data_IF_711713270493
#
_entry.id   IF_711713270493
#
_cell.length_a   1.000
_cell.length_b   1.000
_cell.length_c   1.000
_cell.angle_alpha   90.00
_cell.angle_beta   90.00
_cell.angle_gamma   90.00
#
_symmetry.space_group_name_H-M   'P 1'
#
loop_
_entity.id
_entity.type
_entity.pdbx_description
1 polymer ?
#
# COMPACT_ATOMS: atom_id res chain seq x y z
N UNK A 1 27.92 3.72 -31.90
CA UNK A 1 28.34 2.71 -31.26
C UNK A 1 29.38 1.27 -31.49
N UNK A 2 30.38 0.67 -30.97
CA UNK A 2 31.34 0.29 -31.60
C UNK A 2 30.65 -1.24 -31.19
N UNK A 3 31.86 -2.11 -32.35
CA UNK A 3 31.74 -3.31 -32.89
C UNK A 3 31.79 -4.28 -31.05
N UNK A 4 32.64 -3.55 -30.27
CA UNK A 4 32.88 -3.83 -28.83
C UNK A 4 31.95 -3.98 -28.03
N UNK A 5 31.30 -2.99 -28.03
CA UNK A 5 29.65 -3.11 -27.26
C UNK A 5 28.95 -4.10 -27.50
N UNK A 6 28.48 -4.45 -28.84
CA UNK A 6 27.45 -5.59 -28.99
C UNK A 6 28.73 -6.76 -28.90
N UNK A 7 29.82 -7.21 -29.12
CA UNK A 7 30.43 -8.42 -28.36
C UNK A 7 30.10 -8.41 -26.76
N UNK A 8 30.19 -7.43 -26.04
CA UNK A 8 30.16 -7.19 -24.67
C UNK A 8 28.82 -7.38 -23.98
N UNK A 9 27.93 -6.77 -24.75
CA UNK A 9 25.85 -6.67 -24.70
C UNK A 9 25.89 -8.76 -25.03
N UNK A 10 25.92 -9.20 -25.91
CA UNK A 10 26.40 -10.74 -25.93
C UNK A 10 26.53 -11.91 -25.32
N UNK A 11 28.20 -11.23 -24.78
CA UNK A 11 28.48 -11.95 -23.86
C UNK A 11 27.77 -11.70 -22.29
N UNK A 12 27.25 -10.49 -22.40
CA UNK A 12 26.39 -10.64 -20.65
C UNK A 12 25.33 -10.95 -20.75
N UNK A 13 24.59 -10.51 -21.73
CA UNK A 13 23.36 -11.79 -21.85
C UNK A 13 23.48 -13.45 -22.00
N UNK A 14 24.69 -14.12 -22.84
CA UNK A 14 24.68 -15.46 -22.74
C UNK A 14 25.11 -15.95 -21.35
N UNK A 15 25.83 -15.17 -20.33
CA UNK A 15 26.23 -15.43 -18.80
C UNK A 15 25.18 -14.96 -18.32
N UNK A 16 23.76 -14.26 -18.34
CA UNK A 16 22.99 -14.10 -17.53
C UNK A 16 22.18 -15.50 -17.72
N UNK A 17 21.54 -15.63 -19.14
CA UNK A 17 20.68 -17.18 -19.59
C UNK A 17 21.38 -18.74 -19.27
N UNK A 18 23.00 -18.23 -18.91
CA UNK A 18 23.53 -19.36 -18.58
C UNK A 18 23.72 -19.98 -16.82
N UNK A 19 23.33 -18.80 -16.31
CA UNK A 19 23.01 -18.85 -14.49
C UNK A 19 21.99 -19.56 -14.41
N UNK A 20 21.35 -20.37 -13.59
CA UNK A 20 19.91 -20.56 -13.47
C UNK A 20 19.30 -19.74 -12.33
N UNK A 21 20.39 -18.83 -11.76
CA UNK A 21 19.35 -17.98 -10.77
C UNK A 21 19.13 -16.81 -11.18
N UNK A 22 18.94 -16.38 -12.90
CA UNK A 22 18.67 -15.51 -12.85
C UNK A 22 17.35 -16.03 -14.15
N UNK A 23 16.22 -15.37 -14.74
CA UNK A 23 15.28 -15.61 -15.72
C UNK A 23 15.18 -14.09 -16.28
N UNK A 24 15.15 -14.08 -17.62
CA UNK A 24 15.32 -13.25 -18.55
C UNK A 24 13.75 -13.35 -18.67
N UNK A 25 12.38 -12.42 -18.37
CA UNK A 25 11.31 -12.24 -18.67
C UNK A 25 11.00 -10.86 -19.26
N UNK A 26 9.99 -10.90 -20.01
CA UNK A 26 9.30 -9.56 -21.13
C UNK A 26 8.75 -9.09 -19.57
N UNK A 27 8.75 -7.73 -19.63
CA UNK A 27 7.72 -7.18 -19.32
C UNK A 27 6.22 -7.15 -18.48
N UNK A 28 5.68 -8.30 -19.74
CA UNK A 28 4.21 -8.58 -19.56
C UNK A 28 4.34 -9.82 -18.61
N UNK A 29 5.42 -10.97 -18.82
CA UNK A 29 5.53 -12.14 -17.84
C UNK A 29 5.82 -11.58 -16.62
N UNK A 30 6.98 -10.19 -15.92
CA UNK A 30 7.38 -9.70 -15.22
C UNK A 30 6.37 -9.03 -14.36
N UNK A 31 4.78 -8.45 -14.89
CA UNK A 31 3.73 -8.30 -14.35
C UNK A 31 3.04 -8.85 -13.62
N UNK A 32 2.85 -10.40 -15.01
CA UNK A 32 2.78 -11.68 -13.98
C UNK A 32 3.04 -12.34 -13.04
N UNK A 33 3.84 -12.49 -13.10
CA UNK A 33 4.75 -12.78 -11.90
C UNK A 33 4.37 -12.29 -10.56
N UNK A 34 4.50 -10.74 -10.79
CA UNK A 34 4.35 -10.33 -9.60
C UNK A 34 2.82 -9.76 -9.22
N UNK A 35 1.86 -9.66 -10.30
CA UNK A 35 0.47 -9.73 -10.35
C UNK A 35 -0.38 -10.58 -9.15
N UNK A 36 -0.13 -11.76 -9.47
CA UNK A 36 0.18 -12.90 -8.17
C UNK A 36 -1.55 -13.32 -8.58
N UNK A 37 -2.65 -13.04 -9.69
CA UNK A 37 -3.68 -13.48 -9.85
C UNK A 37 -5.02 -12.86 -8.83
N UNK A 38 -6.04 -13.28 -8.85
CA UNK A 38 -7.26 -13.20 -8.18
C UNK A 38 -6.75 -12.82 -6.77
N UNK A 39 -6.97 -11.35 -5.91
CA UNK A 39 -7.01 -10.91 -4.73
C UNK A 39 -8.35 -10.82 -4.00
N UNK A 40 -8.64 -11.46 -3.02
CA UNK A 40 -9.87 -11.24 -2.29
C UNK A 40 -9.87 -11.12 -0.71
N UNK A 41 -10.05 -9.98 0.15
CA UNK A 41 -10.71 -9.82 1.28
C UNK A 41 -12.33 -10.39 1.54
N UNK A 42 -12.25 -10.68 2.59
CA UNK A 42 -13.34 -11.18 3.12
C UNK A 42 -13.28 -11.38 4.78
N UNK A 43 -14.25 -11.08 5.28
CA UNK A 43 -14.53 -10.88 6.67
C UNK A 43 -13.74 -11.75 7.53
N UNK A 44 -13.30 -12.85 7.14
CA UNK A 44 -12.54 -14.16 8.02
C UNK A 44 -10.98 -13.27 8.14
N UNK A 45 -10.28 -12.68 7.15
CA UNK A 45 -9.46 -11.80 6.90
C UNK A 45 -9.22 -10.61 7.93
N UNK A 46 -10.01 -9.73 8.08
CA UNK A 46 -10.35 -8.60 8.85
C UNK A 46 -9.52 -8.48 10.43
N UNK A 47 -9.60 -9.88 11.23
CA UNK A 47 -9.04 -9.81 12.40
C UNK A 47 -7.07 -10.06 11.87
N UNK A 48 -7.02 -10.59 11.09
CA UNK A 48 -5.55 -11.11 10.91
C UNK A 48 -5.11 -8.94 9.93
N UNK A 49 -5.95 -8.84 9.43
CA UNK A 49 -5.33 -7.23 9.12
C UNK A 49 -5.12 -6.28 10.09
N UNK A 50 -6.16 -6.38 10.97
CA UNK A 50 -6.56 -5.54 12.29
C UNK A 50 -5.03 -5.82 13.09
N UNK A 51 -4.73 -6.81 13.24
CA UNK A 51 -3.63 -7.04 14.05
C UNK A 51 -2.25 -6.99 13.48
N UNK A 52 -1.81 -6.82 12.20
CA UNK A 52 -0.53 -6.46 11.60
C UNK A 52 -0.95 -4.77 11.40
N UNK A 53 -1.99 -4.49 10.85
CA UNK A 53 -1.86 -2.40 10.90
C UNK A 53 -1.86 -1.80 12.79
N UNK A 54 -1.78 -2.91 13.73
CA UNK A 54 -1.96 -2.43 14.75
C UNK A 54 -0.88 -1.12 15.69
N UNK A 55 0.57 -1.85 15.11
CA UNK A 55 1.86 -1.30 15.34
C UNK A 55 1.65 0.21 14.21
N UNK A 56 0.71 0.25 13.27
CA UNK A 56 1.37 0.88 12.21
C UNK A 56 1.34 0.01 10.91
N UNK A 57 0.88 1.21 10.30
CA UNK A 57 0.65 1.04 8.06
C UNK A 57 1.54 0.75 8.00
N UNK A 58 1.02 -0.68 7.08
CA UNK A 58 2.14 -1.37 6.45
C UNK A 58 1.30 -2.48 5.20
N UNK A 59 1.75 -2.76 4.09
CA UNK A 59 1.62 -3.77 3.14
C UNK A 59 1.46 -5.05 3.63
N UNK A 60 0.49 -5.85 3.68
CA UNK A 60 0.49 -7.24 3.78
C UNK A 60 1.03 -8.40 3.20
N UNK A 61 1.30 -9.24 3.21
CA UNK A 61 2.40 -10.14 2.56
C UNK A 61 1.65 -11.79 2.64
N UNK A 62 0.47 -11.79 3.76
CA UNK A 62 -0.29 -12.93 4.16
C UNK A 62 -1.25 -12.87 4.06
N UNK A 63 -2.61 -13.86 3.89
CA UNK A 63 -1.74 -14.94 2.49
C UNK A 63 -1.61 -14.43 1.54
N UNK A 64 -1.71 -13.09 1.05
CA UNK A 64 -1.62 -12.72 -0.01
C UNK A 64 -1.05 -11.01 -0.38
N UNK A 65 -0.51 -10.63 -0.84
CA UNK A 65 -0.11 -9.24 -0.90
C UNK A 65 -1.26 -7.92 -0.96
N UNK A 66 -1.77 -7.53 0.01
CA UNK A 66 -2.50 -6.63 0.45
C UNK A 66 -1.48 -5.01 0.26
N UNK A 67 -2.09 -3.68 -0.65
CA UNK A 67 -1.71 -2.62 -0.05
C UNK A 67 -2.53 -1.93 1.01
N UNK A 68 -2.40 -1.21 1.65
CA UNK A 68 -3.42 -0.39 2.46
C UNK A 68 -4.68 0.25 1.71
N UNK A 69 -4.41 0.33 0.72
CA UNK A 69 -6.13 0.81 -0.69
C UNK A 69 -6.90 0.07 -1.01
N UNK A 70 -6.02 -1.79 -0.77
CA UNK A 70 -7.28 -2.40 -1.02
C UNK A 70 -7.77 -3.03 0.20
N UNK A 71 -6.84 -2.48 1.87
CA UNK A 71 -7.85 -2.76 2.93
C UNK A 71 -8.90 -1.93 3.33
N UNK A 72 -8.52 -0.47 2.59
CA UNK A 72 -9.34 0.67 3.09
C UNK A 72 -10.85 0.18 1.98
N UNK A 73 -10.25 -0.59 0.84
CA UNK A 73 -11.92 -0.64 -0.10
C UNK A 73 -12.75 -2.13 0.68
N UNK A 74 -11.84 -3.03 0.68
CA UNK A 74 -12.32 -3.96 1.72
C UNK A 74 -12.98 -3.57 2.64
N UNK A 75 -12.85 -2.91 3.85
CA UNK A 75 -13.37 -2.46 4.70
C UNK A 75 -14.87 -1.88 4.09
N UNK A 76 -14.83 -0.83 3.42
CA UNK A 76 -16.09 0.08 2.61
C UNK A 76 -16.85 -0.94 2.09
N UNK A 77 -16.10 -2.26 1.57
CA UNK A 77 -17.43 -3.16 0.66
C UNK A 77 -17.89 -4.04 1.79
N UNK A 78 -17.28 -4.08 2.92
CA UNK A 78 -17.71 -5.50 3.85
C UNK A 78 -18.82 -4.68 4.61
N UNK A 79 -18.46 -3.12 5.04
CA UNK A 79 -19.48 -2.40 5.84
C UNK A 79 -20.52 -2.00 4.99
N UNK A 80 -20.65 -1.93 3.64
CA UNK A 80 -21.99 -2.04 2.70
C UNK A 80 -22.47 -3.13 2.54
N UNK A 81 -22.15 -4.41 3.00
CA UNK A 81 -22.70 -5.51 3.03
C UNK A 81 -22.48 -6.66 2.10
N UNK A 82 -21.08 -6.23 1.53
CA UNK A 82 -20.58 -7.02 0.22
C UNK A 82 -20.20 -7.67 1.12
N UNK A 83 -20.43 -9.32 0.46
CA UNK A 83 -19.45 -11.03 1.48
C UNK A 83 -17.89 -10.66 1.01
N UNK A 84 -17.58 -9.61 0.00
CA UNK A 84 -15.89 -9.64 -0.09
C UNK A 84 -15.75 -8.94 -0.98
N UNK A 85 -14.56 -8.13 -0.98
CA UNK A 85 -13.70 -7.60 -1.87
C UNK A 85 -13.13 -7.76 -3.01
N UNK A 86 -12.88 -7.42 -3.96
CA UNK A 86 -11.99 -8.27 -5.25
C UNK A 86 -10.73 -7.18 -5.77
N UNK A 87 -9.95 -7.53 -5.13
CA UNK A 87 -8.99 -6.17 -5.40
C UNK A 87 -8.80 -6.03 -6.67
N UNK A 88 -8.83 -4.82 -6.90
CA UNK A 88 -8.12 -4.26 -8.59
C UNK A 88 -7.81 -3.11 -8.66
N UNK A 89 -7.66 -2.35 -9.32
CA UNK A 89 -7.12 -1.15 -9.63
C UNK A 89 -7.13 -0.18 -8.24
N UNK A 90 -5.88 0.57 -7.61
CA UNK A 90 -5.97 1.38 -6.96
C UNK A 90 -5.28 2.52 -6.69
N UNK A 91 -5.43 3.40 -6.39
CA UNK A 91 -5.03 4.70 -6.26
C UNK A 91 -4.76 5.23 -4.77
N UNK A 92 -3.94 6.57 -4.82
CA UNK A 92 -3.52 7.13 -3.72
C UNK A 92 -3.69 8.14 -3.38
N UNK A 93 -3.46 9.08 -2.93
CA UNK A 93 -3.86 10.66 -2.47
C UNK A 93 -3.05 11.24 -3.68
N UNK A 94 -3.73 12.52 -3.78
CA UNK A 94 -3.82 14.10 -4.51
C UNK A 94 -3.03 14.89 -3.51
N UNK A 95 -3.25 14.55 -2.56
CA UNK A 95 -2.97 15.79 -1.19
C UNK A 95 -3.27 15.09 -0.30
N UNK A 96 -2.63 15.50 0.87
CA UNK A 96 -2.07 14.77 2.29
C UNK A 96 -3.08 14.56 3.36
N UNK A 97 -3.56 13.59 3.27
CA UNK A 97 -4.91 13.48 3.97
C UNK A 97 -5.08 14.11 5.39
N UNK A 98 -6.07 14.55 6.21
CA UNK A 98 -6.41 14.74 7.21
C UNK A 98 -5.83 13.50 8.28
N UNK A 99 -5.87 14.21 9.69
CA UNK A 99 -5.21 13.35 10.66
C UNK A 99 -5.70 14.37 11.99
N UNK A 100 -6.39 13.31 12.49
CA UNK A 100 -6.98 13.90 14.14
C UNK A 100 -6.17 14.47 14.97
N UNK A 101 -6.22 15.65 15.29
CA UNK A 101 -5.44 16.06 16.44
C UNK A 101 -5.74 15.07 17.31
N UNK A 102 -6.67 14.85 18.14
CA UNK A 102 -7.24 14.99 19.47
C UNK A 102 -7.78 13.22 19.49
N UNK A 103 -8.27 12.70 20.48
CA UNK A 103 -9.19 11.29 20.89
C UNK A 103 -10.47 11.65 19.93
N UNK A 104 -11.38 10.92 19.78
CA UNK A 104 -12.50 11.38 19.26
C UNK A 104 -12.86 9.24 19.39
N UNK A 105 -14.39 9.34 19.91
CA UNK A 105 -15.33 8.24 19.74
C UNK A 105 -16.03 8.07 19.03
N UNK A 106 -16.22 7.25 17.86
CA UNK A 106 -17.53 7.00 17.39
C UNK A 106 -17.94 5.95 17.32
N UNK A 107 -19.39 6.07 16.57
CA UNK A 107 -20.39 4.69 16.66
C UNK A 107 -20.03 3.95 15.28
N UNK A 108 -20.60 2.34 15.44
CA UNK A 108 -20.51 1.25 14.08
C UNK A 108 -21.11 2.37 13.25
N UNK A 109 -22.23 2.84 13.83
CA UNK A 109 -23.08 3.25 12.60
C UNK A 109 -22.67 4.52 12.04
N UNK A 110 -21.93 5.28 12.68
CA UNK A 110 -21.49 6.38 12.20
C UNK A 110 -20.41 6.29 11.38
N UNK A 111 -19.26 5.18 11.50
CA UNK A 111 -18.12 4.89 10.80
C UNK A 111 -18.55 4.05 9.46
N UNK A 112 -19.78 3.02 9.79
CA UNK A 112 -20.27 2.44 8.32
C UNK A 112 -21.43 3.53 7.39
N UNK A 113 -22.08 4.62 7.76
CA UNK A 113 -22.55 5.68 7.21
C UNK A 113 -21.54 5.99 6.54
N UNK A 114 -20.71 6.46 7.01
CA UNK A 114 -18.98 7.44 6.45
C UNK A 114 -18.50 6.37 5.14
N UNK A 115 -19.04 4.90 5.16
CA UNK A 115 -18.29 3.99 4.20
C UNK A 115 -18.49 4.74 2.59
N UNK A 116 -19.00 5.21 2.25
CA UNK A 116 -19.94 5.95 1.03
C UNK A 116 -19.33 6.93 0.53
N UNK A 117 -18.84 7.33 1.23
CA UNK A 117 -17.59 8.19 0.71
C UNK A 117 -16.31 8.00 0.15
N UNK A 118 -16.14 6.81 0.46
CA UNK A 118 -14.87 5.79 -0.01
C UNK A 118 -14.84 5.30 -1.78
N UNK A 119 -14.75 6.38 -2.27
CA UNK A 119 -15.22 5.75 -4.42
C UNK A 119 -13.89 4.72 -4.39
N UNK A 120 -14.41 4.49 -5.86
CA UNK A 120 -13.34 3.84 -6.46
C UNK A 120 -12.02 4.80 -7.68
N UNK A 121 -11.88 5.72 -6.99
CA UNK A 121 -10.85 6.71 -7.77
C UNK A 121 -9.45 7.05 -6.68
N UNK A 122 -8.81 8.33 -6.68
CA UNK A 122 -8.45 8.61 -5.66
C UNK A 122 -8.93 8.72 -4.46
N UNK A 123 -7.94 8.42 -3.44
CA UNK A 123 -8.84 8.37 -1.92
C UNK A 123 -8.95 9.56 -1.44
N UNK A 124 -10.20 9.83 -0.70
CA UNK A 124 -10.35 10.82 -0.41
C UNK A 124 -9.41 11.14 0.80
N UNK A 125 -8.86 12.76 0.75
CA UNK A 125 -8.00 13.12 1.53
C UNK A 125 -8.60 13.16 3.34
N UNK A 126 -10.62 13.77 3.19
CA UNK A 126 -10.90 13.66 4.75
C UNK A 126 -12.84 12.73 4.63
N UNK A 127 -12.90 12.33 5.44
CA UNK A 127 -14.54 11.82 6.09
C UNK A 127 -15.00 12.51 6.54
N UNK A 128 -16.30 12.79 6.28
CA UNK A 128 -17.25 13.31 7.32
C UNK A 128 -17.59 12.73 8.17
N UNK A 129 -18.11 13.03 9.26
CA UNK A 129 -18.68 12.26 10.52
C UNK A 129 -19.16 13.50 10.83
N UNK A 130 -20.61 13.52 10.73
CA UNK A 130 -22.12 14.57 11.05
C UNK A 130 -21.20 15.86 10.69
N UNK A 131 -20.90 16.51 12.23
CA UNK A 131 -19.46 18.14 11.92
C UNK A 131 -18.37 17.75 12.03
N UNK A 132 -18.30 16.52 12.19
CA UNK A 132 -16.68 16.01 12.37
C UNK A 132 -16.06 16.08 11.16
N UNK A 133 -14.33 15.70 11.20
CA UNK A 133 -13.97 15.22 10.27
C UNK A 133 -12.84 13.98 10.94
N UNK A 134 -12.51 13.18 9.55
CA UNK A 134 -11.59 12.37 10.29
C UNK A 134 -10.75 11.85 8.74
N UNK A 135 -9.52 11.13 8.94
CA UNK A 135 -8.35 10.80 7.90
C UNK A 135 -8.79 9.55 7.68
N UNK A 136 -8.61 9.37 6.32
CA UNK A 136 -9.03 7.76 5.37
C UNK A 136 -8.22 6.49 6.48
N UNK A 137 -6.88 7.08 6.96
CA UNK A 137 -6.38 6.32 8.31
C UNK A 137 -7.35 5.86 9.32
N UNK A 138 -7.64 6.98 9.93
CA UNK A 138 -8.54 7.11 10.85
C UNK A 138 -9.56 6.11 10.94
N UNK A 139 -9.94 6.57 10.04
CA UNK A 139 -11.34 5.30 9.43
C UNK A 139 -11.09 3.71 8.83
N UNK A 140 -9.89 3.63 8.48
CA UNK A 140 -9.52 2.25 8.48
C UNK A 140 -9.53 1.46 9.64
N UNK A 141 -8.53 2.22 10.58
CA UNK A 141 -8.77 1.65 12.31
C UNK A 141 -9.80 1.37 12.85
N UNK A 142 -10.62 2.95 12.09
CA UNK A 142 -12.34 2.43 13.11
C UNK A 142 -13.28 1.37 12.61
N UNK A 143 -13.12 1.55 10.62
CA UNK A 143 -13.42 0.42 10.15
C UNK A 143 -13.11 -1.17 10.38
N UNK A 144 -11.92 -1.63 10.91
CA UNK A 144 -11.64 -2.67 10.86
C UNK A 144 -11.64 -2.74 12.58
N UNK A 145 -12.02 -2.39 13.36
CA UNK A 145 -12.38 -2.24 15.00
C UNK A 145 -14.21 -2.77 14.87
N UNK A 146 -15.24 -1.96 14.09
CA UNK A 146 -16.68 -2.78 13.58
C UNK A 146 -16.57 -3.60 12.96
N UNK A 147 -15.44 -4.20 12.24
CA UNK A 147 -16.20 -5.19 11.39
C UNK A 147 -14.95 -6.47 12.39
N UNK A 148 -15.12 -6.04 13.45
CA UNK A 148 -14.68 -7.24 14.59
C UNK A 148 -15.42 -7.18 15.37
N UNK A 149 -16.40 -6.04 15.46
CA UNK A 149 -17.81 -6.39 16.66
C UNK A 149 -17.58 -5.53 17.22
N UNK A 150 -17.27 -4.62 17.29
CA UNK A 150 -16.86 -3.11 18.30
C UNK A 150 -17.81 -2.22 17.84
N UNK A 151 -18.86 -1.69 19.05
CA UNK A 151 -19.82 -0.94 19.10
C UNK A 151 -19.37 0.39 18.89
N UNK A 152 -18.61 0.54 19.36
CA UNK A 152 -17.84 2.27 19.67
C UNK A 152 -16.62 2.23 19.35
N UNK A 153 -15.73 3.12 18.68
CA UNK A 153 -14.20 3.04 18.49
C UNK A 153 -13.94 4.70 19.16
N UNK A 154 -12.26 4.21 20.05
CA UNK A 154 -11.89 5.76 20.47
C UNK A 154 -10.81 5.51 19.62
N UNK A 155 -11.04 6.73 18.97
CA UNK A 155 -9.71 6.79 18.36
C UNK A 155 -8.51 7.74 18.54
N UNK A 156 -7.28 7.76 18.36
CA UNK A 156 -6.47 8.60 18.82
C UNK A 156 -5.29 8.96 17.75
N UNK A 157 -4.81 10.48 18.00
CA UNK A 157 -3.75 10.50 16.80
C UNK A 157 -2.66 9.86 16.69
N UNK A 158 -2.44 9.06 15.30
CA UNK A 158 -1.53 8.75 14.76
C UNK A 158 -1.18 8.79 13.39
N UNK A 159 -0.13 8.67 12.96
CA UNK A 159 0.25 9.19 11.91
C UNK A 159 -0.51 8.40 10.64
N UNK A 160 -0.48 8.56 9.37
CA UNK A 160 -0.95 8.21 8.37
C UNK A 160 -0.15 7.21 7.30
N UNK A 161 1.04 7.74 7.79
CA UNK A 161 2.46 7.04 6.37
C UNK A 161 2.29 5.94 6.73
N UNK A 162 2.77 5.23 5.41
CA UNK A 162 3.58 3.97 5.73
C UNK A 162 5.17 4.08 6.30
N UNK A 163 5.47 3.36 7.28
CA UNK A 163 6.87 3.58 8.31
C UNK A 163 7.85 2.78 6.58
N UNK A 164 8.61 3.87 5.86
CA UNK A 164 9.14 3.78 5.03
C UNK A 164 10.34 2.70 5.28
N UNK A 165 11.03 3.16 6.53
CA UNK A 165 12.33 2.64 7.29
C UNK A 165 11.99 0.88 7.15
N UNK A 166 10.86 0.55 7.68
CA UNK A 166 10.79 -1.16 7.05
C UNK A 166 11.06 -1.47 5.82
N UNK A 167 11.04 -0.93 4.78
CA UNK A 167 11.82 -1.02 3.67
C UNK A 167 13.39 -1.47 3.60
N UNK A 168 13.65 -2.45 3.89
CA UNK A 168 15.18 -3.00 3.85
C UNK A 168 16.20 -2.07 2.77
N UNK A 169 15.25 -2.51 1.40
CA UNK A 169 15.74 -1.44 -0.01
C UNK A 169 15.78 -0.29 -0.30
N UNK A 170 15.21 0.46 0.55
CA UNK A 170 14.57 1.95 1.14
C UNK A 170 15.58 2.84 1.79
N UNK A 171 16.16 1.75 2.87
CA UNK A 171 16.93 2.06 3.61
C UNK A 171 18.52 2.59 3.44
N UNK A 172 18.90 1.80 2.30
CA UNK A 172 20.38 2.26 1.45
C UNK A 172 20.18 2.39 0.12
N UNK A 173 19.15 2.82 -0.37
CA UNK A 173 19.40 3.83 -1.47
C UNK A 173 19.78 4.71 -1.60
N UNK A 174 21.19 5.17 -2.02
CA UNK A 174 21.69 6.39 -1.92
C UNK A 174 20.87 6.73 -4.15
N UNK A 175 19.72 7.16 -3.41
CA UNK A 175 19.23 7.50 -5.30
C UNK A 175 20.30 8.30 -6.13
N UNK A 176 21.05 9.03 -5.61
CA UNK A 176 22.20 9.94 -6.23
C UNK A 176 23.02 8.87 -6.30
N UNK A 177 22.65 8.30 -7.45
CA UNK A 177 23.73 7.59 -8.42
C UNK A 177 24.16 8.73 -9.34
N UNK A 178 25.32 9.07 -9.13
CA UNK A 178 25.84 10.21 -10.90
C UNK A 178 25.30 9.82 -12.36
N UNK A 179 24.64 9.01 -12.75
CA UNK A 179 24.60 8.72 -13.60
C UNK A 179 23.11 9.14 -14.27
N UNK A 180 21.84 9.43 -13.93
CA UNK A 180 21.05 10.18 -13.65
C UNK A 180 20.57 11.84 -13.67
N UNK A 181 21.49 11.52 -12.06
CA UNK A 181 21.20 12.96 -11.60
C UNK A 181 22.50 13.25 -11.30
N UNK A 182 22.84 14.57 -10.67
CA UNK A 182 23.77 15.08 -9.66
C UNK A 182 23.32 14.26 -8.64
N UNK A 183 24.61 14.46 -7.79
CA UNK A 183 24.40 13.72 -6.27
C UNK A 183 24.10 14.54 -5.41
N UNK A 184 23.70 16.26 -5.57
CA UNK A 184 23.08 17.09 -4.98
C UNK A 184 21.86 17.14 -5.26
N UNK A 185 21.20 16.53 -6.04
CA UNK A 185 20.01 16.43 -6.80
C UNK A 185 18.84 15.87 -5.71
N UNK A 186 17.97 16.76 -5.61
CA UNK A 186 16.98 16.21 -4.36
C UNK A 186 15.54 17.10 -5.36
N UNK A 187 14.64 16.02 -4.89
CA UNK A 187 13.25 16.41 -5.89
C UNK A 187 12.21 16.29 -4.48
N UNK A 188 11.97 17.47 -4.03
CA UNK A 188 10.71 17.22 -2.74
C UNK A 188 9.93 17.38 -3.79
N UNK A 189 9.17 17.55 -4.49
CA UNK A 189 8.12 17.23 -5.01
C UNK A 189 7.71 15.56 -5.40
N UNK A 190 8.63 14.92 -6.22
CA UNK A 190 8.46 13.43 -6.36
C UNK A 190 8.53 12.63 -4.63
N UNK A 191 9.36 13.15 -3.94
CA UNK A 191 9.01 12.88 -2.33
C UNK A 191 7.82 12.25 -2.14
N UNK A 192 7.26 14.31 -2.13
CA UNK A 192 5.82 13.83 -1.76
C UNK A 192 4.78 13.09 -2.36
N UNK A 193 4.97 13.08 -3.69
CA UNK A 193 4.16 12.19 -4.63
C UNK A 193 4.33 10.89 -4.33
N UNK A 194 5.78 10.45 -3.95
CA UNK A 194 5.72 9.14 -3.71
C UNK A 194 5.18 8.44 -2.27
N UNK A 195 5.38 9.51 -0.94
CA UNK A 195 4.27 8.91 0.24
C UNK A 195 3.29 9.48 0.10
N UNK A 196 2.74 9.79 -1.06
CA UNK A 196 1.38 10.53 -1.26
C UNK A 196 0.36 8.86 -2.10
N UNK A 197 1.34 8.34 -3.08
CA UNK A 197 0.95 7.06 -3.44
C UNK A 197 1.67 5.58 -2.11
N UNK A 198 2.21 5.89 -0.95
CA UNK A 198 2.27 4.20 -0.52
C UNK A 198 1.35 3.61 -0.30
N UNK A 199 0.47 4.36 0.08
CA UNK A 199 -0.84 3.27 -0.22
C UNK A 199 -1.30 2.55 -1.00
N UNK A 200 -0.89 2.41 -2.32
CA UNK A 200 -0.64 1.79 -3.51
C UNK A 200 0.15 0.46 -3.19
N UNK A 201 1.13 0.77 -2.56
CA UNK A 201 2.40 -0.66 -2.69
C UNK A 201 2.25 -2.01 -1.90
N UNK A 202 2.23 -2.84 -3.24
CA UNK A 202 2.06 -4.25 -2.53
C UNK A 202 3.35 -4.88 -2.81
N UNK A 203 3.77 -5.71 -2.11
CA UNK A 203 4.78 -6.46 -1.42
C UNK A 203 5.05 -7.36 -2.61
N UNK A 204 6.08 -8.28 -3.59
CA UNK A 204 5.73 -8.97 -4.30
C UNK A 204 5.44 -10.41 -3.60
N UNK A 205 5.42 -11.48 -4.07
CA UNK A 205 4.60 -12.37 -3.76
C UNK A 205 5.86 -13.45 -3.28
N UNK A 206 6.19 -13.70 -1.74
CA UNK A 206 7.48 -14.72 -1.10
C UNK A 206 8.29 -13.24 -0.81
N UNK A 207 7.63 -12.16 -0.66
CA UNK A 207 8.98 -11.23 0.20
C UNK A 207 9.06 -11.92 1.29
N UNK A 208 8.23 -11.78 2.02
CA UNK A 208 8.23 -12.59 3.17
C UNK A 208 9.74 -13.18 4.03
N UNK A 209 10.61 -13.65 3.22
CA UNK A 209 11.37 -14.33 3.44
C UNK A 209 12.84 -12.97 3.65
N UNK A 210 12.35 -12.25 3.38
CA UNK A 210 13.31 -10.74 2.95
C UNK A 210 12.91 -10.16 4.51
N UNK A 211 11.94 -10.20 4.95
CA UNK A 211 11.54 -9.65 6.38
C UNK A 211 12.07 -9.97 7.68
N UNK A 212 12.81 -11.33 7.32
CA UNK A 212 13.09 -11.85 8.68
C UNK A 212 14.60 -11.60 8.48
#
# INVERSE_FOLDING_TARGET
MTARFYENFEYLVEKVKSDPRFRIVTYRELVQIYDGGERVIDRAQIPVIRRQLADGFFPMTLPQSYCLTDMLYACRDLLLGKERHVCGKVWGFLEEPYAIAEPMTLTAEEITAAADQIGDGFLPTAIRIGDRQIGPADWLRAALAVLCGEAQVTLTPAPWQIDMDQFPTIRDLKLSGGWIHRADFEDRHLSRRARLQSWTYRLPRGSARYLL
#
